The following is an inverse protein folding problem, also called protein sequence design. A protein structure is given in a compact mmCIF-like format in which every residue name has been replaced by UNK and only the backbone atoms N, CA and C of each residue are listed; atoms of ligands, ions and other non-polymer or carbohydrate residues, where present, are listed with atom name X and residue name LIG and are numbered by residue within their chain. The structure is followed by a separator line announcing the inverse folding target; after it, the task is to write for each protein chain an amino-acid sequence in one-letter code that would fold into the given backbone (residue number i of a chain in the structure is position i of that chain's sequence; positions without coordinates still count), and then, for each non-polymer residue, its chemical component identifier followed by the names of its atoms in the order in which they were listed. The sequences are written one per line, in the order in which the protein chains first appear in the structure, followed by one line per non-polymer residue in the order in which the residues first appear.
data_IF_769707668745
#
_entry.id   IF_769707668745
#
_cell.length_a   1.000
_cell.length_b   1.000
_cell.length_c   1.000
_cell.angle_alpha   90.00
_cell.angle_beta   90.00
_cell.angle_gamma   90.00
#
_symmetry.space_group_name_H-M   'P 1'
#
loop_
_entity.id
_entity.type
_entity.pdbx_description
1 polymer ?
#
# COMPACT_ATOMS: atom_id res chain seq x y z
N UNK A 1 48.36 36.24 56.40
CA UNK A 1 48.34 34.74 55.52
C UNK A 1 47.06 35.27 54.33
N UNK A 2 47.69 35.28 53.15
CA UNK A 2 47.09 35.68 51.84
C UNK A 2 46.71 34.71 51.16
N UNK A 3 45.19 33.91 50.85
CA UNK A 3 44.84 32.84 50.38
C UNK A 3 44.10 32.95 48.96
N UNK A 4 45.40 33.30 47.76
CA UNK A 4 44.96 33.11 46.75
C UNK A 4 44.31 32.05 46.33
N UNK A 5 42.85 32.25 46.04
CA UNK A 5 41.91 31.77 45.57
C UNK A 5 42.30 31.46 44.10
N UNK A 6 42.66 30.40 43.25
CA UNK A 6 42.82 29.69 42.15
C UNK A 6 42.12 29.39 41.68
N UNK A 7 40.68 30.33 41.09
CA UNK A 7 39.92 30.16 39.71
C UNK A 7 40.18 28.99 39.06
N UNK A 8 39.75 28.26 38.73
CA UNK A 8 40.08 26.93 38.37
C UNK A 8 39.85 27.24 36.90
N UNK A 9 40.40 26.94 35.84
CA UNK A 9 40.02 27.15 34.45
C UNK A 9 38.87 26.97 34.04
N UNK A 10 38.35 25.81 34.63
CA UNK A 10 36.79 24.75 34.39
C UNK A 10 35.70 25.50 34.40
N UNK A 11 36.26 26.68 35.14
CA UNK A 11 34.31 27.34 35.93
C UNK A 11 34.31 29.12 34.59
N UNK A 12 35.57 28.92 34.12
CA UNK A 12 35.70 29.99 32.85
C UNK A 12 34.47 29.92 31.76
N UNK A 13 35.10 28.09 31.47
CA UNK A 13 34.59 27.35 30.40
C UNK A 13 33.35 26.97 30.43
N UNK A 14 33.08 26.54 31.16
CA UNK A 14 31.36 26.43 32.01
C UNK A 14 30.58 27.38 31.57
N UNK A 15 30.93 28.82 31.57
CA UNK A 15 29.95 29.91 31.85
C UNK A 15 30.18 30.44 30.20
N UNK A 16 31.30 29.98 29.40
CA UNK A 16 31.14 30.85 28.08
C UNK A 16 30.55 29.71 27.76
N UNK A 17 29.74 28.45 27.59
CA UNK A 17 29.78 27.24 27.15
C UNK A 17 28.08 27.95 27.09
N UNK A 18 27.43 28.04 28.22
CA UNK A 18 26.31 28.56 28.89
C UNK A 18 25.99 29.91 27.93
N UNK A 19 26.69 30.80 28.29
CA UNK A 19 26.49 32.02 27.12
C UNK A 19 26.22 31.72 25.52
N UNK A 20 27.09 30.79 25.28
CA UNK A 20 26.79 30.13 23.67
C UNK A 20 25.87 29.27 23.48
N UNK A 21 25.28 28.59 24.19
CA UNK A 21 24.29 28.07 23.74
C UNK A 21 22.88 29.11 24.42
N UNK A 22 22.94 30.01 25.04
CA UNK A 22 21.78 31.53 25.47
C UNK A 22 21.92 31.68 24.29
N UNK A 23 22.81 32.43 23.41
CA UNK A 23 22.87 33.35 22.19
C UNK A 23 22.83 32.70 21.45
N UNK A 24 23.02 31.35 21.26
CA UNK A 24 22.13 30.43 20.12
C UNK A 24 20.56 30.20 19.94
N UNK A 25 20.11 30.34 21.34
CA UNK A 25 18.66 29.96 21.42
C UNK A 25 18.01 31.32 20.98
N UNK A 26 18.41 32.20 21.65
CA UNK A 26 18.01 33.42 21.03
C UNK A 26 17.98 33.88 19.64
N UNK A 27 19.31 33.72 19.16
CA UNK A 27 18.97 33.75 17.61
C UNK A 27 18.07 33.08 16.97
N UNK A 28 18.08 32.08 17.25
CA UNK A 28 17.19 30.51 16.81
C UNK A 28 15.47 31.08 16.39
N UNK A 29 15.02 31.84 17.97
CA UNK A 29 14.28 31.99 18.26
C UNK A 29 13.89 33.59 17.28
N UNK A 30 14.88 34.20 17.12
CA UNK A 30 14.44 35.51 15.89
C UNK A 30 14.49 34.70 14.66
N UNK A 31 15.04 33.99 14.13
CA UNK A 31 15.46 33.20 12.79
C UNK A 31 13.70 32.55 12.49
N UNK A 32 13.12 31.94 13.54
CA UNK A 32 11.87 31.14 13.38
C UNK A 32 10.68 31.66 14.19
N UNK A 33 10.36 33.13 13.55
CA UNK A 33 8.98 33.61 14.37
C UNK A 33 8.16 32.57 14.53
N UNK A 34 7.50 32.31 15.54
CA UNK A 34 6.34 31.04 15.74
C UNK A 34 5.01 31.87 15.15
N UNK A 35 4.54 31.17 13.77
CA UNK A 35 3.44 31.58 13.08
C UNK A 35 2.46 32.31 13.72
N UNK A 36 2.29 33.02 14.53
CA UNK A 36 0.57 33.49 15.06
C UNK A 36 -0.16 33.42 14.35
N UNK A 37 -1.53 32.58 13.90
CA UNK A 37 -2.32 32.40 13.23
C UNK A 37 -3.07 34.27 13.35
N UNK A 38 -3.21 34.78 12.31
CA UNK A 38 -4.25 35.94 11.85
C UNK A 38 -5.53 35.72 12.95
N UNK A 39 -5.61 36.97 13.71
CA UNK A 39 -6.93 37.28 14.67
C UNK A 39 -8.04 37.02 13.80
N UNK A 40 -8.67 35.72 14.17
CA UNK A 40 -9.90 35.40 13.05
C UNK A 40 -11.30 36.33 13.03
N UNK A 41 -12.45 36.50 12.51
CA UNK A 41 -13.55 37.35 11.89
C UNK A 41 -13.96 37.51 13.27
N UNK A 42 -14.06 38.82 13.48
CA UNK A 42 -15.17 39.36 14.48
C UNK A 42 -16.48 38.56 14.61
N UNK A 43 -16.76 37.66 15.42
CA UNK A 43 -17.71 36.56 15.65
C UNK A 43 -19.12 37.46 16.35
N UNK A 44 -19.10 38.34 16.02
CA UNK A 44 -20.85 39.15 16.76
C UNK A 44 -21.25 39.60 15.10
N UNK A 45 -22.46 39.61 15.33
CA UNK A 45 -23.59 40.16 14.42
C UNK A 45 -24.31 41.62 14.66
N UNK A 46 -24.08 42.68 13.63
CA UNK A 46 -25.08 44.16 13.85
C UNK A 46 -26.49 43.17 14.18
N UNK A 47 -27.70 44.24 15.02
CA UNK A 47 -28.65 44.01 14.96
C UNK A 47 -29.63 45.54 14.65
N UNK A 48 -30.17 45.68 14.52
CA UNK A 48 -31.25 47.14 14.91
C UNK A 48 -32.25 47.10 14.67
N UNK A 49 -33.12 48.03 15.67
CA UNK A 49 -34.56 47.52 15.42
C UNK A 49 -34.95 48.97 15.88
N UNK A 50 -36.10 49.01 16.06
CA UNK A 50 -37.08 50.34 16.07
C UNK A 50 -38.42 49.90 17.25
N UNK A 51 -37.84 50.54 18.23
CA UNK A 51 -38.42 50.06 19.64
C UNK A 51 -40.11 51.35 19.27
N UNK A 52 -41.15 51.05 19.61
CA UNK A 52 -42.78 51.41 19.31
C UNK A 52 -43.30 51.31 21.05
N UNK A 53 -44.09 52.28 21.05
CA UNK A 53 -45.25 52.14 22.40
C UNK A 53 -45.97 50.69 21.96
N UNK A 54 -46.87 50.44 22.57
CA UNK A 54 -47.89 49.32 22.57
C UNK A 54 -49.26 50.49 21.27
N UNK A 55 -49.41 51.69 21.90
CA UNK A 55 -50.28 52.32 20.59
C UNK A 55 -48.99 52.90 19.15
N UNK A 56 -47.88 52.66 18.77
CA UNK A 56 -47.58 52.43 17.77
C UNK A 56 -46.50 53.64 17.56
N UNK A 57 -46.70 54.29 18.19
CA UNK A 57 -45.65 55.68 18.95
C UNK A 57 -44.58 55.20 19.13
N UNK A 58 -43.18 56.28 18.66
CA UNK A 58 -41.81 55.67 18.72
C UNK A 58 -41.33 56.43 20.29
N UNK A 59 -40.68 55.19 20.81
CA UNK A 59 -40.06 55.46 21.76
C UNK A 59 -39.74 56.55 22.11
N UNK A 60 -39.42 57.70 23.62
CA UNK A 60 -38.46 58.23 23.65
C UNK A 60 -37.20 58.36 23.14
N UNK A 61 -36.12 58.95 22.98
CA UNK A 61 -34.71 59.11 23.33
C UNK A 61 -34.06 58.79 24.27
N UNK A 62 -33.74 57.88 24.67
CA UNK A 62 -33.53 57.35 26.28
C UNK A 62 -32.20 56.18 25.66
N UNK A 63 -32.06 55.75 27.15
CA UNK A 63 -31.32 54.52 27.04
C UNK A 63 -31.74 53.68 27.37
N UNK A 64 -32.32 51.90 26.95
CA UNK A 64 -33.32 50.95 27.27
C UNK A 64 -32.38 49.85 27.68
N UNK A 65 -32.49 49.10 28.53
CA UNK A 65 -32.06 47.40 28.48
C UNK A 65 -32.58 46.39 28.10
N UNK A 66 -32.39 46.35 26.94
CA UNK A 66 -33.04 44.89 26.35
C UNK A 66 -32.07 43.51 26.30
N UNK A 67 -32.65 42.90 26.80
CA UNK A 67 -32.28 41.19 26.50
C UNK A 67 -32.80 40.51 25.45
N UNK A 68 -31.30 40.21 24.81
CA UNK A 68 -31.16 39.38 23.50
C UNK A 68 -31.33 37.61 23.68
N UNK A 69 -32.02 37.24 23.21
CA UNK A 69 -31.84 35.95 23.57
C UNK A 69 -32.15 35.29 21.84
N UNK A 70 -31.44 33.86 22.05
CA UNK A 70 -31.22 33.27 20.55
C UNK A 70 -31.51 31.60 20.87
N UNK A 71 -32.77 31.38 20.34
CA UNK A 71 -33.46 30.01 20.66
C UNK A 71 -32.97 29.09 19.41
N UNK A 72 -32.93 27.81 19.40
CA UNK A 72 -33.52 26.80 18.38
C UNK A 72 -35.02 26.71 18.14
N UNK A 73 -35.99 27.15 18.58
CA UNK A 73 -37.28 26.88 18.21
C UNK A 73 -37.90 28.53 18.02
N UNK A 74 -39.13 28.33 17.58
CA UNK A 74 -40.03 29.62 17.28
C UNK A 74 -40.70 29.99 18.33
N UNK A 75 -41.33 29.18 19.32
CA UNK A 75 -41.99 29.63 20.23
C UNK A 75 -41.69 28.31 21.44
N UNK A 76 -41.30 29.71 22.98
CA UNK A 76 -40.92 28.08 23.79
C UNK A 76 -39.44 28.30 24.19
N UNK A 77 -39.15 26.97 24.08
CA UNK A 77 -37.76 26.38 24.28
C UNK A 77 -36.93 27.12 25.75
N UNK A 78 -35.71 26.73 25.60
CA UNK A 78 -34.63 27.38 26.30
C UNK A 78 -33.90 28.54 25.39
N UNK A 79 -33.39 29.38 25.79
CA UNK A 79 -32.55 30.16 25.14
C UNK A 79 -30.78 29.45 25.32
N UNK A 80 -30.22 29.29 23.90
CA UNK A 80 -29.33 28.91 23.88
C UNK A 80 -27.93 29.90 23.80
N UNK A 81 -28.48 31.03 24.10
CA UNK A 81 -27.69 32.16 24.42
C UNK A 81 -28.60 33.11 24.85
N UNK A 82 -27.82 34.23 25.34
CA UNK A 82 -28.74 35.49 26.13
C UNK A 82 -27.14 36.44 26.70
N UNK A 83 -27.85 38.19 26.13
CA UNK A 83 -27.63 39.09 26.39
C UNK A 83 -28.02 40.09 26.70
N UNK A 84 -27.50 40.80 28.08
CA UNK A 84 -28.47 41.54 28.52
C UNK A 84 -27.50 43.20 27.66
N UNK A 85 -27.88 44.29 27.45
CA UNK A 85 -27.64 45.35 27.00
C UNK A 85 -28.29 46.83 26.93
N UNK A 86 -27.41 47.38 27.51
CA UNK A 86 -28.13 48.85 27.61
C UNK A 86 -27.77 49.53 25.91
N UNK A 87 -28.76 49.62 25.25
CA UNK A 87 -29.12 50.38 24.17
C UNK A 87 -29.51 51.65 24.16
N UNK A 88 -29.30 52.78 23.33
CA UNK A 88 -29.46 53.98 23.78
C UNK A 88 -30.66 54.15 21.79
N UNK A 89 -31.91 54.69 22.02
CA UNK A 89 -32.66 55.11 20.77
C UNK A 89 -32.12 56.68 20.39
N UNK A 90 -31.90 56.52 19.03
CA UNK A 90 -32.59 57.70 18.53
C UNK A 90 -33.36 58.23 17.46
N UNK A 91 -35.03 58.45 17.67
CA UNK A 91 -35.88 58.39 17.05
C UNK A 91 -36.95 56.64 17.02
N UNK A 92 -36.84 56.36 18.41
CA UNK A 92 -37.20 54.94 18.38
C UNK A 92 -36.31 54.33 17.79
N UNK A 93 -34.90 54.30 16.97
CA UNK A 93 -33.97 52.94 16.28
C UNK A 93 -32.53 53.12 16.98
N UNK A 94 -32.01 51.98 17.45
CA UNK A 94 -31.28 51.60 18.19
C UNK A 94 -30.59 50.52 17.25
N UNK A 95 -29.05 50.65 16.96
CA UNK A 95 -28.05 49.66 16.60
C UNK A 95 -27.30 49.39 17.90
N UNK A 96 -26.94 48.08 17.46
CA UNK A 96 -26.06 47.08 18.55
C UNK A 96 -25.46 45.68 17.85
N UNK A 97 -24.24 45.62 18.30
CA UNK A 97 -23.67 44.44 18.21
C UNK A 97 -23.84 43.30 18.85
N UNK A 98 -24.34 42.51 18.86
CA UNK A 98 -24.65 41.27 19.44
C UNK A 98 -23.25 39.83 19.71
N UNK A 99 -23.23 39.75 21.12
CA UNK A 99 -21.91 38.99 21.22
C UNK A 99 -20.79 40.15 21.88
N UNK A 100 -21.18 41.49 22.35
CA UNK A 100 -20.33 42.04 22.45
C UNK A 100 -20.26 42.33 23.78
N UNK A 101 -21.15 41.58 25.21
CA UNK A 101 -20.60 41.66 26.37
C UNK A 101 -20.82 40.71 26.90
N UNK A 102 -21.95 39.17 26.17
CA UNK A 102 -21.79 37.55 26.13
C UNK A 102 -21.36 37.66 25.04
N UNK A 103 -20.43 36.79 24.69
CA UNK A 103 -19.64 36.05 23.64
C UNK A 103 -20.53 35.09 23.20
N UNK A 104 -20.80 35.04 21.85
CA UNK A 104 -21.20 33.64 21.26
C UNK A 104 -21.07 32.36 21.75
N UNK A 105 -21.67 31.68 22.11
CA UNK A 105 -20.66 29.89 21.76
C UNK A 105 -20.42 29.58 21.11
N UNK A 106 -19.40 28.90 20.85
CA UNK A 106 -19.18 27.66 20.00
C UNK A 106 -19.80 27.21 19.59
N UNK A 107 -20.84 26.21 20.45
CA UNK A 107 -22.12 25.33 19.78
C UNK A 107 -23.43 26.48 19.21
N UNK A 108 -23.45 27.18 18.97
CA UNK A 108 -24.54 28.33 18.28
C UNK A 108 -23.69 28.21 16.60
N UNK A 109 -23.95 27.10 16.05
CA UNK A 109 -23.60 26.84 14.56
C UNK A 109 -24.69 27.51 13.51
N UNK A 110 -24.11 27.75 12.81
CA UNK A 110 -24.92 29.08 12.02
C UNK A 110 -25.00 28.41 10.53
N UNK A 111 -24.63 27.34 10.43
CA UNK A 111 -25.21 26.29 9.44
C UNK A 111 -26.51 25.65 9.65
N UNK A 112 -26.80 25.64 10.32
CA UNK A 112 -28.50 25.09 10.66
C UNK A 112 -29.46 26.18 10.69
N UNK A 113 -30.41 25.87 10.26
CA UNK A 113 -31.58 26.65 9.13
C UNK A 113 -32.62 26.75 10.61
N UNK A 114 -32.55 26.78 11.73
CA UNK A 114 -33.35 26.95 13.04
C UNK A 114 -33.27 28.05 14.07
N UNK A 115 -32.25 28.50 14.07
CA UNK A 115 -32.24 30.18 14.50
C UNK A 115 -33.31 31.26 15.05
N UNK A 116 -33.38 31.50 15.98
CA UNK A 116 -34.69 32.33 16.42
C UNK A 116 -33.90 33.41 17.14
N UNK A 117 -33.99 34.65 16.97
CA UNK A 117 -34.18 35.68 17.93
C UNK A 117 -35.16 36.58 18.57
N UNK A 118 -34.90 36.10 19.75
CA UNK A 118 -35.91 36.67 21.16
C UNK A 118 -35.70 38.25 21.79
N UNK A 119 -36.54 39.05 21.81
CA UNK A 119 -35.82 40.52 22.30
C UNK A 119 -37.10 40.73 23.00
N UNK A 120 -36.90 41.50 24.72
CA UNK A 120 -37.16 41.83 25.45
C UNK A 120 -36.66 43.28 26.01
N UNK A 121 -37.54 44.13 26.18
CA UNK A 121 -37.21 45.41 26.56
C UNK A 121 -37.69 45.60 27.99
N UNK A 122 -36.71 45.57 28.97
CA UNK A 122 -37.22 46.52 30.74
C UNK A 122 -37.78 45.12 30.99
N UNK A 123 -38.71 45.72 31.46
CA UNK A 123 -40.16 44.77 31.95
C UNK A 123 -40.84 43.78 31.49
N UNK A 124 -41.05 44.32 30.03
CA UNK A 124 -41.74 43.74 29.03
C UNK A 124 -41.64 42.15 29.18
N UNK A 125 -42.78 41.47 28.71
CA UNK A 125 -42.98 40.58 28.19
C UNK A 125 -41.39 40.39 26.60
N UNK A 126 -41.36 38.86 26.47
CA UNK A 126 -40.85 38.79 25.32
C UNK A 126 -41.44 39.04 23.98
N UNK A 127 -40.94 39.39 23.12
CA UNK A 127 -41.36 40.17 21.89
C UNK A 127 -41.76 38.93 20.89
N UNK A 128 -43.23 38.89 20.11
CA UNK A 128 -43.74 37.75 19.62
C UNK A 128 -44.33 38.05 18.28
N UNK A 129 -44.15 37.54 17.18
CA UNK A 129 -43.47 36.31 16.94
C UNK A 129 -41.37 36.43 17.28
N UNK A 130 -40.87 36.02 17.19
CA UNK A 130 -39.72 35.96 17.22
C UNK A 130 -39.13 36.11 15.75
N UNK A 131 -37.93 36.95 15.72
CA UNK A 131 -36.95 36.54 14.18
C UNK A 131 -36.50 35.94 14.08
N UNK A 132 -36.57 35.30 12.82
CA UNK A 132 -36.10 34.12 12.09
C UNK A 132 -34.35 34.81 11.71
N UNK A 133 -33.70 34.06 12.11
CA UNK A 133 -32.18 34.67 11.63
C UNK A 133 -32.19 34.34 9.91
N UNK A 134 -31.81 35.45 9.06
CA UNK A 134 -31.20 34.42 7.58
C UNK A 134 -30.08 35.46 7.61
N UNK A 135 -29.53 34.51 6.30
CA UNK A 135 -28.13 34.67 6.08
C UNK A 135 -28.22 35.79 4.75
N UNK A 136 -27.11 37.09 4.92
CA UNK A 136 -26.81 37.88 3.39
C UNK A 136 -26.98 37.00 2.29
N UNK A 137 -27.49 37.86 1.68
CA UNK A 137 -27.41 37.32 -0.11
C UNK A 137 -25.79 36.77 -0.24
N UNK A 138 -24.93 37.51 0.07
CA UNK A 138 -23.66 37.57 -0.19
C UNK A 138 -22.81 36.13 0.34
N UNK A 139 -23.34 35.84 1.63
CA UNK A 139 -23.45 35.04 2.43
C UNK A 139 -23.32 33.22 1.69
N UNK A 140 -24.89 33.21 0.83
CA UNK A 140 -24.92 32.55 0.16
C UNK A 140 -23.87 31.97 -0.99
N UNK A 141 -23.03 32.38 -1.52
CA UNK A 141 -21.68 31.91 -2.18
C UNK A 141 -20.57 31.77 -0.91
N UNK A 142 -20.30 32.09 0.18
CA UNK A 142 -19.87 31.31 1.23
C UNK A 142 -20.07 29.95 1.45
N UNK A 143 -21.06 29.59 1.51
CA UNK A 143 -21.17 28.09 1.91
C UNK A 143 -20.70 26.99 0.39
N UNK A 144 -20.32 27.93 -0.71
CA UNK A 144 -19.87 26.88 -1.62
C UNK A 144 -18.43 27.67 -1.76
N UNK A 145 -17.40 26.82 -2.26
CA UNK A 145 -16.06 27.17 -2.81
C UNK A 145 -15.78 27.26 -4.37
N UNK A 146 -15.85 28.55 -4.72
CA UNK A 146 -16.35 29.13 -6.38
C UNK A 146 -17.12 27.74 -6.79
N UNK A 147 -18.50 28.50 -6.12
CA UNK A 147 -19.45 27.33 -6.60
C UNK A 147 -20.14 26.27 -6.56
N UNK A 148 -19.24 25.08 -5.97
CA UNK A 148 -19.01 24.13 -5.64
C UNK A 148 -19.14 23.99 -4.06
N UNK A 149 -19.97 22.93 -4.09
CA UNK A 149 -20.42 22.04 -2.88
C UNK A 149 -18.92 21.18 -2.16
N UNK A 150 -19.24 21.12 -0.43
CA UNK A 150 -18.20 20.26 -0.15
C UNK A 150 -17.73 18.60 -0.41
N UNK A 151 -19.29 18.62 -1.30
CA UNK A 151 -18.65 16.91 -1.74
C UNK A 151 -17.94 16.83 -3.54
N UNK A 152 -17.50 18.02 -3.89
CA UNK A 152 -16.91 18.10 -4.73
C UNK A 152 -15.56 17.79 -4.46
N UNK A 153 -15.29 17.80 -3.27
CA UNK A 153 -13.47 18.00 -3.15
C UNK A 153 -13.35 16.66 -2.36
N UNK A 154 -11.68 16.45 -2.40
CA UNK A 154 -11.49 15.60 -1.51
C UNK A 154 -11.04 16.29 -0.22
N UNK A 155 -11.89 15.21 0.90
CA UNK A 155 -11.85 15.26 2.43
C UNK A 155 -10.84 14.46 2.79
N UNK A 156 -9.22 14.89 3.56
CA UNK A 156 -8.55 14.60 4.33
C UNK A 156 -9.05 13.21 5.14
N UNK A 157 -9.98 13.65 5.62
CA UNK A 157 -10.66 12.14 6.64
C UNK A 157 -11.66 11.09 6.23
N UNK A 158 -11.77 11.59 4.62
CA UNK A 158 -12.53 10.82 4.57
C UNK A 158 -14.23 10.53 4.22
N UNK A 159 -14.78 10.25 3.33
CA UNK A 159 -16.23 10.43 3.35
C UNK A 159 -16.61 8.64 3.88
N UNK A 160 -18.00 8.86 4.41
CA UNK A 160 -18.37 7.57 4.96
C UNK A 160 -18.76 6.79 3.21
N UNK A 161 -18.68 5.86 3.20
CA UNK A 161 -18.68 4.95 1.68
C UNK A 161 -17.65 5.76 0.58
N UNK A 162 -16.33 5.87 0.72
CA UNK A 162 -15.58 6.67 0.34
C UNK A 162 -15.13 7.41 -0.49
N UNK A 163 -14.04 7.61 -1.27
CA UNK A 163 -13.72 8.65 -2.30
C UNK A 163 -12.74 8.46 -3.07
N UNK A 164 -13.87 9.08 -4.39
CA UNK A 164 -12.65 8.90 -5.65
C UNK A 164 -12.23 9.88 -6.52
N UNK A 165 -11.00 10.44 -6.54
CA UNK A 165 -9.88 11.07 -7.27
C UNK A 165 -9.81 10.91 -8.71
N UNK A 166 -10.74 12.22 -9.22
CA UNK A 166 -10.18 11.65 -10.87
C UNK A 166 -9.84 13.26 -11.59
N UNK A 167 -8.64 13.21 -12.08
CA UNK A 167 -7.44 13.98 -12.86
C UNK A 167 -8.61 15.10 -13.79
N UNK A 168 -9.26 14.93 -14.46
CA UNK A 168 -10.37 15.65 -15.01
C UNK A 168 -11.09 14.25 -16.13
N UNK A 169 -12.29 15.13 -16.70
CA UNK A 169 -13.09 14.30 -16.98
C UNK A 169 -13.05 14.19 -19.08
N UNK A 170 -12.42 14.99 -19.22
CA UNK A 170 -12.03 14.67 -20.83
C UNK A 170 -11.23 14.36 -21.22
N UNK A 171 -11.02 13.53 -22.45
CA UNK A 171 -10.27 12.50 -23.51
C UNK A 171 -8.60 12.81 -22.97
N UNK A 172 -8.05 12.12 -22.00
CA UNK A 172 -6.53 12.01 -22.04
C UNK A 172 -6.01 13.07 -20.65
N UNK A 173 -7.16 13.28 -20.25
CA UNK A 173 -6.67 14.35 -18.78
C UNK A 173 -6.47 13.36 -17.16
N UNK A 174 -5.25 13.78 -17.07
CA UNK A 174 -4.51 12.97 -15.99
C UNK A 174 -4.80 12.99 -14.35
N UNK A 175 -5.12 12.16 -13.68
CA UNK A 175 -5.00 12.65 -12.13
C UNK A 175 -3.45 12.65 -12.23
N UNK A 176 -2.82 13.66 -11.37
CA UNK A 176 -1.39 13.48 -11.06
C UNK A 176 -1.21 14.04 -9.94
N UNK A 177 -0.29 13.19 -9.28
CA UNK A 177 -0.11 12.96 -7.83
C UNK A 177 0.82 13.52 -7.83
N UNK A 178 1.36 14.69 -6.42
CA UNK A 178 2.91 14.96 -6.70
C UNK A 178 2.78 14.99 -5.30
N UNK A 179 4.37 14.78 -4.31
CA UNK A 179 4.61 15.15 -3.20
C UNK A 179 5.03 16.36 -2.72
N UNK A 180 5.67 17.02 -3.48
CA UNK A 180 6.08 18.63 -3.89
C UNK A 180 6.28 18.96 -4.82
N UNK A 181 6.22 20.47 -5.38
CA UNK A 181 6.95 21.12 -6.05
C UNK A 181 8.37 21.71 -6.27
N UNK A 182 9.05 20.93 -5.14
CA UNK A 182 10.31 20.98 -4.87
C UNK A 182 10.60 20.37 -5.64
N UNK A 183 12.53 20.83 -6.36
CA UNK A 183 13.03 20.15 -6.85
C UNK A 183 13.36 18.57 -6.43
N UNK A 184 13.75 18.63 -5.31
CA UNK A 184 13.77 17.37 -4.35
C UNK A 184 12.73 16.68 -4.01
N UNK A 185 12.22 16.47 -4.80
CA UNK A 185 10.67 14.95 -4.39
C UNK A 185 10.73 14.65 -3.47
N UNK A 186 9.59 14.54 -2.96
CA UNK A 186 9.15 13.12 -1.94
C UNK A 186 8.69 11.94 -2.47
N UNK A 187 7.81 11.31 -1.71
CA UNK A 187 7.46 10.10 -2.03
C UNK A 187 5.72 10.30 -2.16
N UNK A 188 5.02 9.62 -2.71
CA UNK A 188 3.52 9.91 -2.58
C UNK A 188 3.32 7.90 -1.52
N UNK A 189 2.88 7.98 -0.40
CA UNK A 189 2.63 7.40 0.27
C UNK A 189 1.26 6.57 0.02
N UNK A 190 1.06 5.30 0.23
CA UNK A 190 -0.44 4.58 -0.08
C UNK A 190 -0.07 3.39 1.29
N UNK A 191 -0.17 3.60 2.58
CA UNK A 191 -0.30 3.07 3.63
C UNK A 191 1.16 2.72 3.61
N UNK A 192 1.92 1.45 3.25
CA UNK A 192 3.25 0.99 3.64
C UNK A 192 3.39 1.05 2.31
N UNK A 193 3.02 1.23 0.87
CA UNK A 193 3.14 1.35 -0.53
C UNK A 193 3.82 2.80 -0.83
N UNK A 194 4.36 2.85 -1.56
CA UNK A 194 4.77 4.40 -2.25
C UNK A 194 5.08 4.12 -3.58
N UNK A 195 4.49 5.41 -4.32
CA UNK A 195 5.30 5.89 -5.38
C UNK A 195 6.55 7.28 -5.39
N UNK A 196 7.96 6.67 -5.00
CA UNK A 196 9.11 7.43 -5.58
C UNK A 196 9.31 7.98 -6.47
N UNK A 197 9.06 9.50 -6.65
CA UNK A 197 9.08 10.01 -7.24
C UNK A 197 10.29 10.80 -8.24
N UNK A 198 11.26 10.88 -7.32
CA UNK A 198 12.47 11.24 -7.72
C UNK A 198 13.19 10.15 -8.26
N UNK A 199 12.91 9.11 -8.23
CA UNK A 199 13.27 7.92 -9.05
C UNK A 199 12.51 7.07 -9.87
N UNK A 200 11.51 7.97 -9.76
CA UNK A 200 10.46 7.03 -11.08
C UNK A 200 10.35 5.59 -10.41
N UNK A 201 9.54 4.99 -9.11
CA UNK A 201 9.48 4.15 -8.84
C UNK A 201 8.27 3.37 -7.72
N UNK A 202 7.87 2.27 -8.23
CA UNK A 202 6.38 1.58 -7.46
C UNK A 202 6.77 1.21 -6.61
N UNK A 203 7.08 1.15 -4.86
CA UNK A 203 7.08 -0.23 -4.09
C UNK A 203 5.27 -0.63 -3.60
N UNK A 204 5.05 -1.59 -3.72
CA UNK A 204 4.08 -2.20 -3.28
C UNK A 204 4.30 -3.48 -2.25
N UNK A 205 4.06 -2.65 -0.91
CA UNK A 205 4.10 -3.25 0.33
C UNK A 205 5.90 -2.63 1.24
N UNK A 206 5.72 -1.59 0.10
CA UNK A 206 7.59 -1.17 -0.01
C UNK A 206 7.80 0.40 -0.09
N UNK A 207 7.97 1.26 0.79
CA UNK A 207 8.19 2.13 0.98
C UNK A 207 9.61 3.11 0.35
N UNK A 208 10.51 1.77 0.34
CA UNK A 208 11.75 2.65 -0.11
C UNK A 208 12.22 1.16 -0.93
N UNK A 209 11.45 1.59 -2.59
CA UNK A 209 11.53 0.71 -3.87
C UNK A 209 13.07 0.86 -3.92
N UNK A 210 13.56 -0.58 -4.18
CA UNK A 210 14.78 -1.12 -4.59
C UNK A 210 14.78 -0.53 -6.58
N UNK A 211 14.00 -0.56 -7.10
CA UNK A 211 13.74 -0.78 -8.59
C UNK A 211 12.60 0.22 -9.04
N UNK A 212 11.95 0.08 -10.32
CA UNK A 212 11.22 0.20 -10.82
C UNK A 212 9.52 -0.34 -10.76
N UNK A 213 9.68 -1.41 -10.39
CA UNK A 213 8.25 -1.79 -9.99
C UNK A 213 9.22 -2.73 -8.68
N UNK A 214 8.52 -2.76 -7.30
CA UNK A 214 9.59 -3.30 -6.12
C UNK A 214 8.12 -4.05 -5.25
N UNK A 215 7.75 -5.49 -5.44
CA UNK A 215 6.68 -5.86 -4.52
C UNK A 215 7.22 -6.69 -3.29
N UNK A 216 7.05 -6.03 -1.86
CA UNK A 216 7.04 -6.93 -0.63
C UNK A 216 6.45 -8.23 -0.82
N UNK A 217 6.67 -9.04 -1.46
CA UNK A 217 5.99 -10.73 -1.41
C UNK A 217 5.78 -11.03 -2.43
N UNK A 218 4.31 -11.92 -2.58
CA UNK A 218 4.35 -12.82 -3.88
C UNK A 218 3.81 -11.65 -4.98
N UNK A 219 4.47 -11.41 -6.59
CA UNK A 219 3.74 -11.21 -7.64
C UNK A 219 2.55 -12.00 -8.06
N UNK A 220 1.29 -11.76 -8.20
CA UNK A 220 0.53 -12.90 -8.79
C UNK A 220 -0.37 -12.06 -10.12
N UNK A 221 -0.24 -13.01 -11.21
CA UNK A 221 -0.71 -12.62 -12.38
C UNK A 221 -2.14 -13.43 -12.66
N UNK A 222 -3.07 -13.01 -12.58
CA UNK A 222 -4.43 -13.78 -12.62
C UNK A 222 -4.69 -14.18 -13.83
N UNK A 223 -5.30 -14.95 -14.26
CA UNK A 223 -5.64 -15.47 -15.60
C UNK A 223 -7.18 -14.68 -15.66
N UNK A 224 -7.72 -15.05 -17.29
CA UNK A 224 -8.88 -13.79 -17.78
C UNK A 224 -10.28 -14.58 -17.26
N UNK A 225 -9.86 -15.93 -16.95
CA UNK A 225 -11.42 -16.51 -16.92
C UNK A 225 -11.53 -17.02 -14.90
N UNK A 226 -10.55 -17.62 -15.07
CA UNK A 226 -10.23 -17.71 -13.68
C UNK A 226 -8.52 -18.39 -13.43
N UNK A 227 -8.54 -18.40 -11.34
CA UNK A 227 -6.95 -19.27 -11.28
C UNK A 227 -6.05 -17.92 -11.32
N UNK A 228 -4.43 -18.56 -11.05
CA UNK A 228 -3.50 -17.49 -11.10
C UNK A 228 -2.33 -18.04 -11.08
N UNK A 229 -1.05 -17.66 -11.50
CA UNK A 229 -0.17 -17.62 -11.54
C UNK A 229 0.61 -16.75 -10.57
N UNK A 230 1.68 -17.41 -9.56
CA UNK A 230 2.62 -16.51 -8.49
C UNK A 230 3.45 -17.04 -8.22
N UNK A 231 4.58 -15.16 -8.44
CA UNK A 231 5.50 -15.40 -8.47
C UNK A 231 6.20 -15.30 -7.03
N UNK A 232 6.79 -15.86 -5.94
CA UNK A 232 6.94 -15.68 -4.44
C UNK A 232 8.14 -15.70 -4.27
N UNK A 233 8.99 -14.89 -3.93
CA UNK A 233 10.41 -14.85 -3.44
C UNK A 233 10.80 -16.30 -1.93
N UNK A 234 11.66 -16.76 -1.94
CA UNK A 234 12.10 -17.40 -1.04
C UNK A 234 12.03 -16.49 0.93
N UNK A 235 12.14 -16.74 1.99
CA UNK A 235 12.06 -15.72 3.04
C UNK A 235 13.22 -16.06 3.37
N UNK A 236 14.27 -15.84 3.00
CA UNK A 236 15.57 -15.78 3.48
C UNK A 236 16.73 -15.58 2.81
N UNK A 237 17.97 -15.07 2.90
CA UNK A 237 17.92 -13.79 3.11
C UNK A 237 19.63 -12.46 2.40
N UNK A 238 19.37 -13.51 1.04
CA UNK A 238 20.20 -13.05 -0.38
C UNK A 238 19.31 -12.49 -1.07
N UNK A 239 20.00 -12.19 -1.98
CA UNK A 239 18.81 -10.96 -3.53
C UNK A 239 19.36 -12.25 -4.62
N UNK A 240 18.70 -12.44 -4.99
CA UNK A 240 18.73 -13.29 -6.25
C UNK A 240 17.87 -12.65 -7.22
N UNK A 241 18.44 -12.37 -8.80
CA UNK A 241 18.05 -11.68 -9.54
C UNK A 241 18.47 -12.67 -10.62
N UNK A 242 17.38 -12.95 -11.28
CA UNK A 242 17.31 -13.66 -12.54
C UNK A 242 17.37 -12.99 -13.69
N UNK A 243 18.50 -12.92 -14.72
CA UNK A 243 18.12 -12.73 -15.69
C UNK A 243 17.79 -13.36 -16.94
N UNK A 244 16.97 -12.66 -17.82
CA UNK A 244 16.28 -13.74 -19.07
C UNK A 244 17.11 -13.72 -19.99
N UNK A 245 17.13 -14.36 -20.79
CA UNK A 245 17.71 -14.19 -22.06
C UNK A 245 17.22 -13.12 -23.14
N UNK A 246 18.10 -13.05 -23.90
CA UNK A 246 17.81 -11.53 -24.69
C UNK A 246 16.37 -11.98 -26.14
N UNK A 247 16.23 -12.94 -26.14
CA UNK A 247 15.25 -13.78 -27.10
C UNK A 247 14.61 -14.96 -26.93
N UNK A 248 13.59 -14.88 -27.56
CA UNK A 248 12.67 -16.18 -27.15
C UNK A 248 13.33 -17.83 -27.22
N UNK A 249 12.78 -18.35 -27.17
CA UNK A 249 13.06 -19.90 -27.25
C UNK A 249 12.79 -20.33 -28.50
N UNK A 250 13.12 -21.56 -28.68
CA UNK A 250 12.53 -22.40 -29.98
C UNK A 250 11.85 -23.07 -29.31
N UNK A 251 11.12 -23.76 -30.28
CA UNK A 251 9.64 -25.21 -29.74
C UNK A 251 10.36 -25.79 -29.36
N UNK A 252 10.14 -26.42 -28.17
CA UNK A 252 10.93 -27.11 -27.30
C UNK A 252 11.80 -26.79 -26.38
N UNK A 253 12.17 -25.69 -25.98
CA UNK A 253 13.23 -25.36 -25.38
C UNK A 253 12.69 -24.77 -24.06
N UNK A 254 13.16 -24.94 -22.84
CA UNK A 254 12.83 -24.31 -21.39
C UNK A 254 13.72 -23.37 -20.52
N UNK A 255 13.40 -22.94 -20.18
CA UNK A 255 14.50 -21.66 -19.02
C UNK A 255 15.00 -22.46 -17.86
N UNK A 256 16.71 -22.71 -18.43
CA UNK A 256 17.56 -23.24 -17.36
C UNK A 256 18.25 -22.02 -16.63
N UNK A 257 18.16 -22.31 -15.21
CA UNK A 257 19.03 -21.24 -14.56
C UNK A 257 20.90 -21.49 -14.52
N UNK A 258 21.43 -20.86 -14.46
CA UNK A 258 23.15 -21.25 -14.51
C UNK A 258 22.91 -21.70 -12.91
N UNK A 259 22.36 -21.28 -11.76
CA UNK A 259 22.78 -21.28 -10.50
C UNK A 259 23.34 -19.91 -10.05
N UNK A 260 23.65 -19.09 -10.99
CA UNK A 260 24.31 -17.86 -10.81
C UNK A 260 23.19 -16.60 -11.02
N UNK A 261 21.47 -16.79 -11.33
CA UNK A 261 20.38 -16.18 -11.87
C UNK A 261 20.65 -15.85 -12.96
N UNK A 262 21.67 -16.34 -13.78
CA UNK A 262 22.11 -15.98 -15.18
C UNK A 262 20.29 -17.38 -16.00
N UNK A 263 19.60 -16.89 -16.78
CA UNK A 263 18.74 -17.63 -17.35
C UNK A 263 19.15 -18.08 -18.90
N UNK A 264 19.02 -19.36 -19.47
CA UNK A 264 19.37 -19.54 -20.70
C UNK A 264 18.13 -20.45 -21.38
N UNK A 265 17.67 -20.53 -22.69
CA UNK A 265 17.25 -21.29 -23.14
C UNK A 265 18.07 -22.54 -24.03
N UNK A 266 17.39 -23.93 -23.40
CA UNK A 266 18.24 -25.59 -23.57
C UNK A 266 17.00 -25.78 -24.08
N UNK A 267 17.61 -27.17 -25.32
CA UNK A 267 16.71 -27.47 -25.87
C UNK A 267 16.23 -28.88 -24.65
N UNK A 268 14.90 -29.16 -24.58
CA UNK A 268 14.24 -30.39 -23.57
C UNK A 268 14.71 -31.92 -24.49
N UNK A 269 15.94 -32.01 -24.22
CA UNK A 269 15.66 -33.38 -24.37
C UNK A 269 15.29 -34.20 -23.54
N UNK A 270 13.97 -35.06 -24.12
CA UNK A 270 13.26 -36.00 -23.05
C UNK A 270 13.75 -36.28 -21.95
N UNK A 271 12.98 -36.42 -20.79
CA UNK A 271 13.34 -36.59 -19.74
C UNK A 271 13.30 -38.08 -19.00
N UNK A 272 14.59 -38.67 -19.36
CA UNK A 272 15.22 -39.87 -18.81
C UNK A 272 16.51 -39.98 -19.20
N UNK A 273 17.15 -40.25 -18.13
CA UNK A 273 18.26 -40.73 -17.82
C UNK A 273 18.57 -41.69 -18.74
N UNK A 274 19.07 -41.41 -20.27
CA UNK A 274 19.12 -42.79 -21.15
C UNK A 274 19.86 -43.93 -20.21
N UNK A 275 19.29 -45.20 -20.35
CA UNK A 275 20.38 -46.55 -19.93
C UNK A 275 22.10 -45.91 -20.01
N UNK A 276 23.04 -45.91 -18.86
CA UNK A 276 24.22 -45.17 -18.80
C UNK A 276 24.53 -46.28 -20.07
N UNK A 277 25.56 -45.71 -20.98
CA UNK A 277 26.33 -45.51 -21.61
C UNK A 277 27.50 -47.08 -21.76
N UNK A 278 28.03 -46.59 -20.19
CA UNK A 278 28.80 -47.59 -19.87
C UNK A 278 28.45 -48.50 -19.53
N UNK A 279 26.84 -48.79 -19.36
CA UNK A 279 26.83 -50.19 -18.60
C UNK A 279 26.85 -51.33 -19.73
N UNK A 280 26.23 -52.79 -19.17
CA UNK A 280 26.33 -54.03 -19.91
C UNK A 280 24.89 -54.43 -19.74
N UNK A 281 24.50 -54.16 -20.81
CA UNK A 281 22.82 -54.88 -21.17
C UNK A 281 23.24 -56.42 -21.57
N UNK A 282 21.66 -56.92 -21.27
CA UNK A 282 21.58 -58.13 -21.85
C UNK A 282 20.32 -58.06 -22.57
N UNK A 283 20.24 -58.16 -24.03
CA UNK A 283 19.05 -57.62 -24.28
C UNK A 283 18.51 -59.32 -25.53
N UNK A 284 17.29 -58.72 -25.39
CA UNK A 284 16.64 -60.36 -26.50
C UNK A 284 16.75 -59.94 -27.87
N UNK A 285 16.99 -58.85 -28.47
CA UNK A 285 17.16 -58.33 -29.32
C UNK A 285 18.25 -57.21 -29.60
N UNK A 286 18.46 -57.02 -30.95
CA UNK A 286 19.87 -55.59 -31.22
C UNK A 286 19.49 -54.23 -31.40
N UNK A 287 19.60 -53.45 -30.40
CA UNK A 287 19.30 -51.86 -29.66
C UNK A 287 19.85 -50.69 -30.74
N UNK A 288 19.68 -50.07 -30.79
CA UNK A 288 20.44 -48.83 -31.72
C UNK A 288 20.84 -48.32 -30.41
N UNK A 289 21.99 -48.11 -30.83
CA UNK A 289 22.92 -47.24 -29.53
C UNK A 289 23.23 -48.00 -28.24
N UNK A 290 23.54 -49.29 -27.94
CA UNK A 290 23.96 -49.88 -26.99
C UNK A 290 25.41 -50.55 -27.20
N UNK A 291 26.44 -49.77 -27.63
CA UNK A 291 27.59 -50.66 -27.97
C UNK A 291 28.21 -51.81 -27.31
N UNK A 292 27.71 -51.79 -26.41
CA UNK A 292 28.50 -52.31 -24.73
C UNK A 292 27.24 -53.67 -24.52
N UNK A 293 26.16 -53.72 -25.31
CA UNK A 293 25.33 -54.65 -25.19
C UNK A 293 25.61 -56.00 -25.42
N UNK A 294 24.99 -57.01 -25.17
CA UNK A 294 24.87 -58.66 -24.99
C UNK A 294 23.27 -59.03 -25.70
N UNK A 295 23.92 -59.11 -27.17
CA UNK A 295 22.48 -59.32 -27.77
C UNK A 295 22.03 -61.02 -27.64
N UNK A 296 21.00 -61.25 -26.54
CA UNK A 296 20.99 -62.96 -26.44
C UNK A 296 19.97 -63.53 -27.88
N UNK A 297 19.27 -62.39 -28.73
CA UNK A 297 18.46 -62.79 -29.59
C UNK A 297 19.28 -62.99 -31.07
N UNK A 298 20.32 -63.13 -30.73
CA UNK A 298 21.76 -63.31 -31.79
C UNK A 298 22.07 -65.07 -31.92
N UNK A 299 21.78 -65.46 -30.51
CA UNK A 299 22.24 -67.69 -30.24
C UNK A 299 21.76 -68.06 -31.45
N UNK A 300 22.44 -68.26 -32.08
CA UNK A 300 21.70 -69.48 -33.21
C UNK A 300 21.38 -70.75 -32.41
N UNK A 301 21.96 -71.17 -31.62
CA UNK A 301 21.73 -72.74 -31.34
C UNK A 301 21.13 -72.63 -29.77
N UNK A 302 20.63 -71.78 -29.52
CA UNK A 302 20.21 -71.47 -27.80
C UNK A 302 21.30 -71.91 -26.90
N UNK A 303 21.99 -72.48 -26.86
CA UNK A 303 23.03 -72.38 -26.22
C UNK A 303 23.83 -71.33 -25.96
N UNK A 304 24.06 -70.87 -24.53
CA UNK A 304 24.92 -69.77 -24.10
C UNK A 304 26.50 -70.32 -23.58
N UNK A 305 27.50 -69.81 -23.99
CA UNK A 305 28.54 -69.78 -22.98
C UNK A 305 28.97 -68.86 -22.21
N UNK A 306 29.21 -68.86 -20.59
CA UNK A 306 29.86 -67.90 -20.17
C UNK A 306 31.28 -68.17 -19.96
N UNK A 307 31.93 -66.74 -20.19
CA UNK A 307 33.29 -67.19 -19.95
C UNK A 307 33.63 -65.53 -18.61
N UNK A 308 34.74 -65.98 -17.92
CA UNK A 308 35.01 -65.33 -16.88
C UNK A 308 36.59 -64.77 -17.09
N UNK A 309 36.90 -63.57 -17.48
CA UNK A 309 37.87 -63.18 -17.31
C UNK A 309 38.27 -62.11 -16.88
N UNK A 310 39.50 -61.75 -15.75
CA UNK A 310 39.21 -60.80 -15.32
C UNK A 310 38.28 -60.02 -14.13
N UNK A 311 37.82 -61.34 -13.22
CA UNK A 311 36.00 -60.52 -13.23
C UNK A 311 35.31 -60.24 -13.55
N UNK A 312 35.14 -59.86 -14.96
CA UNK A 312 34.30 -59.90 -15.95
C UNK A 312 33.78 -61.05 -16.87
N UNK A 313 31.86 -61.16 -16.84
CA UNK A 313 31.76 -62.41 -17.49
C UNK A 313 31.80 -61.86 -18.83
N UNK A 314 31.61 -62.46 -19.59
CA UNK A 314 31.48 -62.22 -20.99
C UNK A 314 30.55 -63.49 -21.80
N UNK A 315 29.74 -63.30 -22.32
CA UNK A 315 28.57 -64.09 -22.88
C UNK A 315 28.56 -64.11 -24.17
N UNK A 316 28.78 -65.54 -25.11
CA UNK A 316 29.30 -66.11 -26.28
C UNK A 316 28.21 -67.17 -26.81
N UNK A 317 28.15 -67.47 -28.05
CA UNK A 317 27.38 -68.77 -28.54
C UNK A 317 28.25 -70.11 -28.06
N UNK A 318 27.78 -71.12 -27.52
CA UNK A 318 28.00 -72.00 -27.65
C UNK A 318 28.94 -72.72 -28.92
N UNK A 319 29.98 -73.47 -29.23
CA UNK A 319 29.71 -74.47 -30.08
C UNK A 319 29.91 -75.69 -30.21
N UNK A 320 29.31 -76.58 -30.93
CA UNK A 320 29.32 -78.04 -30.90
C UNK A 320 30.91 -78.29 -30.89
N UNK A 321 31.22 -79.79 -30.23
CA UNK A 321 32.51 -79.99 -30.69
C UNK A 321 33.60 -79.34 -29.60
N UNK A 322 33.29 -77.96 -28.99
CA UNK A 322 34.01 -77.69 -28.23
C UNK A 322 33.77 -77.57 -26.43
N UNK A 323 32.21 -76.74 -26.53
CA UNK A 323 31.74 -76.32 -25.92
C UNK A 323 30.29 -77.53 -25.27
N UNK A 324 30.03 -78.28 -26.02
CA UNK A 324 29.03 -79.31 -25.51
C UNK A 324 29.28 -80.25 -26.68
N UNK A 325 28.59 -81.28 -26.66
CA UNK A 325 28.97 -82.73 -27.57
C UNK A 325 27.52 -82.44 -28.32
N UNK A 326 27.76 -83.01 -29.39
CA UNK A 326 26.35 -82.21 -30.96
C UNK A 326 25.31 -83.10 -30.31
N UNK A 327 24.34 -83.08 -30.75
CA UNK A 327 23.06 -83.70 -30.49
C UNK A 327 23.21 -85.12 -30.78
N UNK A 328 22.85 -86.21 -30.02
CA UNK A 328 23.03 -87.47 -30.02
C UNK A 328 21.73 -87.74 -31.27
N UNK A 329 22.27 -87.67 -32.62
CA UNK A 329 21.62 -88.64 -33.32
C UNK A 329 21.83 -90.02 -33.13
N UNK A 330 20.44 -90.64 -32.42
CA UNK A 330 20.28 -91.96 -32.16
C UNK A 330 19.81 -92.67 -33.44
N UNK A 331 20.96 -93.29 -34.38
CA UNK A 331 20.61 -94.33 -34.98
C UNK A 331 19.73 -95.68 -34.31
N UNK A 332 18.63 -95.50 -35.33
CA UNK A 332 17.69 -96.51 -34.65
C UNK A 332 17.70 -98.01 -34.82
N UNK A 333 19.27 -98.21 -34.98
CA UNK A 333 19.94 -99.66 -34.61
C UNK A 333 20.89 -100.18 -33.13
N UNK A 334 19.80 -99.62 -32.71
CA UNK A 334 20.42 -100.65 -31.31
C UNK A 334 19.37 -101.84 -31.04
N UNK A 335 19.48 -102.91 -31.92
CA UNK A 335 19.36 -104.05 -31.79
C UNK A 335 20.43 -105.26 -31.20
N UNK A 336 20.88 -104.94 -29.65
CA UNK A 336 22.52 -105.95 -29.53
C UNK A 336 21.73 -106.65 -28.35
N UNK A 337 21.37 -107.75 -28.42
CA UNK A 337 20.94 -108.76 -27.46
C UNK A 337 21.48 -108.82 -26.43
N UNK A 338 21.49 -109.21 -24.73
CA UNK A 338 22.25 -109.14 -24.07
C UNK A 338 22.18 -110.65 -23.85
N UNK A 339 22.94 -111.04 -23.82
CA UNK A 339 23.40 -113.03 -23.68
C UNK A 339 23.91 -112.69 -22.22
N UNK A 340 23.15 -113.28 -21.50
CA UNK A 340 23.86 -113.73 -20.25
C UNK A 340 24.57 -115.01 -20.25
N UNK A 341 25.94 -114.57 -19.54
CA UNK A 341 27.11 -115.68 -19.26
C UNK A 341 26.78 -116.19 -17.58
N UNK A 342 26.30 -116.94 -17.20
CA UNK A 342 26.54 -117.92 -16.33
C UNK A 342 27.38 -119.28 -16.48
N UNK A 343 28.35 -118.76 -15.63
CA UNK A 343 29.40 -119.98 -15.38
C UNK A 343 30.33 -119.71 -13.79
#
# INVERSE_FOLDING_TARGET
MWHHLKFRPHFHIATLVLFIITLGLTIYWQKYPISESAAGINKQFAFQGRLTNTDGTVVSDNSYTVVFSIYNIDTGGSATWTESKSVTTANGIFNTMLGSVTSLPGSLDFNADTWYLGVKVGADAEMTPRIRLGASPYAFNADLLDGKEATAFPLLLGLSGGQTLIGGTATSENLTLQSTADATKGKILFGTSAYDEVNNRLGIGKNDPGSALDVKGTLRLSGVTSGYVGLAPAAIAGSTTYTLPSADGTDGYVLKTSGAGVLSWTAQTGGGGGAPTDAHYLTSQAETGLSAEVNLGALSDGLLKQAVVGGVATLSIASAGTDYEAALTISSDVSGSISDETG
#
